data_IF_559726879513
#
_entry.id   IF_559726879513
#
_cell.length_a   1.000
_cell.length_b   1.000
_cell.length_c   1.000
_cell.angle_alpha   90.00
_cell.angle_beta   90.00
_cell.angle_gamma   90.00
#
_symmetry.space_group_name_H-M   'P 1'
#
loop_
_entity.id
_entity.type
_entity.pdbx_description
1 polymer ?
#
# COMPACT_ATOMS: atom_id res chain seq x y z
N UNK A 1 -1.96 46.47 7.57
CA UNK A 1 -1.95 45.02 7.15
C UNK A 1 -2.53 44.28 6.17
N UNK A 2 -3.72 44.68 5.62
CA UNK A 2 -4.70 43.98 4.63
C UNK A 2 -4.38 43.64 2.84
N UNK A 3 -3.18 43.85 2.90
CA UNK A 3 -2.44 43.51 1.59
C UNK A 3 -1.37 42.34 1.08
N UNK A 4 -1.12 41.95 2.25
CA UNK A 4 -0.33 40.91 1.68
C UNK A 4 -1.36 39.65 2.38
N UNK A 5 -3.02 39.34 2.69
CA UNK A 5 -3.68 38.42 2.95
C UNK A 5 -3.80 38.31 1.00
N UNK A 6 -3.66 38.93 0.28
CA UNK A 6 -4.57 38.56 -0.68
C UNK A 6 -3.39 37.49 -1.89
N UNK A 7 -2.09 37.82 -1.59
CA UNK A 7 -1.15 37.19 -2.16
C UNK A 7 -1.21 35.89 -2.05
N UNK A 8 -1.28 35.40 -0.95
CA UNK A 8 -1.59 34.09 -0.17
C UNK A 8 -2.56 33.16 -0.55
N UNK A 9 -3.74 33.71 -0.95
CA UNK A 9 -4.85 33.10 -1.98
C UNK A 9 -4.57 32.68 -3.12
N UNK A 10 -4.15 33.20 -4.16
CA UNK A 10 -3.53 33.60 -5.21
C UNK A 10 -2.64 32.41 -5.52
N UNK A 11 -2.01 31.98 -4.53
CA UNK A 11 -0.76 30.92 -4.79
C UNK A 11 -1.24 29.36 -4.52
N UNK A 12 -2.62 29.75 -3.62
CA UNK A 12 -3.48 28.26 -3.27
C UNK A 12 -4.16 28.05 -4.46
N UNK A 13 -4.57 28.51 -5.26
CA UNK A 13 -5.32 28.64 -6.61
C UNK A 13 -4.64 28.08 -7.90
N UNK A 14 -3.36 28.41 -7.58
CA UNK A 14 -2.42 27.62 -8.67
C UNK A 14 -1.93 26.27 -8.60
N UNK A 15 -1.68 25.88 -6.69
CA UNK A 15 -1.59 24.55 -6.74
C UNK A 15 -2.15 23.16 -7.35
N UNK A 16 -3.88 23.85 -6.95
CA UNK A 16 -4.83 23.31 -7.63
C UNK A 16 -5.07 22.67 -8.85
N UNK A 17 -4.53 23.71 -10.12
CA UNK A 17 -4.77 23.62 -11.17
C UNK A 17 -3.40 22.26 -11.64
N UNK A 18 -2.75 22.65 -11.13
CA UNK A 18 -1.87 21.74 -11.36
C UNK A 18 -1.39 20.12 -11.05
N UNK A 19 -2.66 19.93 -10.25
CA UNK A 19 -2.53 18.40 -9.30
C UNK A 19 -3.31 17.50 -10.57
N UNK A 20 -3.74 17.94 -11.29
CA UNK A 20 -5.04 17.40 -12.28
C UNK A 20 -4.74 16.70 -13.56
N UNK A 21 -3.65 16.84 -14.63
CA UNK A 21 -3.28 16.74 -15.31
C UNK A 21 -2.64 15.51 -15.87
N UNK A 22 -1.91 14.43 -15.02
CA UNK A 22 -1.42 13.67 -14.67
C UNK A 22 -1.72 12.28 -13.99
N UNK A 23 -3.07 11.77 -13.94
CA UNK A 23 -3.52 11.06 -13.07
C UNK A 23 -4.43 10.14 -14.27
N UNK A 24 -3.76 9.06 -13.79
CA UNK A 24 -4.40 8.18 -15.10
C UNK A 24 -5.96 8.37 -14.10
N UNK A 25 -6.42 8.45 -15.64
CA UNK A 25 -8.17 8.69 -15.80
C UNK A 25 -8.92 7.08 -15.43
N UNK A 26 -9.04 6.84 -14.22
CA UNK A 26 -10.06 5.66 -13.74
C UNK A 26 -11.19 6.65 -13.70
N UNK A 27 -12.00 6.87 -15.50
CA UNK A 27 -13.24 7.01 -15.44
C UNK A 27 -13.91 6.18 -13.84
N UNK A 28 -14.34 7.15 -12.86
CA UNK A 28 -14.75 6.63 -11.50
C UNK A 28 -15.92 5.87 -12.08
N UNK A 29 -16.05 4.60 -11.41
CA UNK A 29 -17.06 3.62 -11.18
C UNK A 29 -17.82 4.83 -10.73
N UNK A 30 -19.43 4.54 -10.53
CA UNK A 30 -20.02 5.71 -9.56
C UNK A 30 -20.25 5.15 -8.14
N UNK A 31 -19.97 6.01 -7.37
CA UNK A 31 -20.28 5.31 -5.51
C UNK A 31 -21.28 4.84 -5.53
N UNK A 32 -22.36 5.01 -6.13
CA UNK A 32 -23.44 4.04 -5.78
C UNK A 32 -23.54 2.64 -6.15
N UNK A 33 -22.35 2.10 -6.23
CA UNK A 33 -21.64 0.74 -6.72
C UNK A 33 -21.34 0.03 -5.82
N UNK A 34 -20.96 0.40 -4.19
CA UNK A 34 -20.59 0.46 -3.05
C UNK A 34 -21.29 0.24 -1.84
N UNK A 35 -22.75 0.27 -1.79
CA UNK A 35 -23.58 -0.58 -0.57
C UNK A 35 -24.79 -1.38 -1.29
N UNK A 36 -24.46 -2.47 -0.69
CA UNK A 36 -25.26 -3.65 -0.76
C UNK A 36 -24.93 -3.97 0.85
N UNK A 37 -25.63 -3.30 1.90
CA UNK A 37 -25.52 -4.11 3.13
C UNK A 37 -26.60 -5.12 3.05
N UNK A 38 -26.32 -6.29 3.66
CA UNK A 38 -27.46 -7.22 3.36
C UNK A 38 -26.99 -8.48 2.38
N UNK A 39 -25.84 -9.20 1.99
CA UNK A 39 -25.73 -11.08 2.08
C UNK A 39 -24.81 -11.45 3.39
N UNK A 40 -25.38 -12.11 3.52
CA UNK A 40 -24.48 -13.27 4.78
C UNK A 40 -23.58 -14.18 3.58
N UNK A 41 -22.53 -13.90 3.51
CA UNK A 41 -21.37 -14.41 2.75
C UNK A 41 -20.25 -15.41 3.66
N UNK A 42 -20.41 -15.92 4.69
CA UNK A 42 -19.60 -17.04 4.84
C UNK A 42 -20.02 -18.25 3.90
N UNK A 43 -18.09 -18.62 3.49
CA UNK A 43 -18.07 -19.64 2.58
C UNK A 43 -17.63 -19.38 0.97
N UNK A 44 -17.43 -18.44 0.55
CA UNK A 44 -16.85 -17.81 -0.80
C UNK A 44 -15.19 -17.60 -0.80
N UNK A 45 -14.13 -17.97 0.39
CA UNK A 45 -12.97 -17.65 0.30
C UNK A 45 -12.14 -18.80 -0.69
N UNK A 46 -13.01 -19.57 -0.91
CA UNK A 46 -12.30 -21.38 -1.73
C UNK A 46 -12.43 -21.05 -3.56
N UNK A 47 -13.50 -19.93 -3.69
CA UNK A 47 -13.48 -19.95 -4.98
C UNK A 47 -13.12 -18.76 -5.77
N UNK A 48 -12.16 -17.86 -5.69
CA UNK A 48 -11.45 -16.84 -6.13
C UNK A 48 -10.44 -17.51 -7.15
N UNK A 49 -10.53 -18.59 -7.27
CA UNK A 49 -9.25 -19.39 -8.36
C UNK A 49 -10.17 -19.61 -9.60
N UNK A 50 -11.38 -19.58 -9.44
CA UNK A 50 -12.26 -20.10 -10.50
C UNK A 50 -12.72 -18.72 -11.33
N UNK A 51 -13.03 -17.73 -11.20
CA UNK A 51 -13.38 -16.26 -11.77
C UNK A 51 -11.85 -15.94 -12.63
N UNK A 52 -10.83 -16.80 -13.01
CA UNK A 52 -9.73 -16.37 -13.64
C UNK A 52 -9.64 -16.95 -15.38
N UNK A 53 -10.86 -16.99 -16.24
CA UNK A 53 -11.06 -16.99 -17.18
C UNK A 53 -11.26 -15.44 -17.63
N UNK A 54 -10.18 -14.47 -17.54
CA UNK A 54 -10.33 -13.35 -18.21
C UNK A 54 -9.26 -13.76 -19.59
N UNK A 55 -10.00 -13.47 -20.71
CA UNK A 55 -9.52 -13.68 -22.47
C UNK A 55 -7.74 -13.15 -22.40
N UNK A 56 -7.19 -13.38 -22.28
CA UNK A 56 -5.21 -13.38 -22.03
C UNK A 56 -5.00 -12.17 -23.47
N UNK A 57 -6.25 -11.65 -23.62
CA UNK A 57 -5.62 -10.67 -25.04
C UNK A 57 -5.50 -9.23 -24.28
N UNK A 58 -5.06 -8.56 -22.90
CA UNK A 58 -4.35 -7.31 -22.43
C UNK A 58 -3.35 -7.13 -23.48
N UNK A 59 -3.32 -6.16 -24.67
CA UNK A 59 -1.89 -5.86 -24.66
C UNK A 59 -1.48 -5.26 -23.95
N UNK A 60 -0.42 -5.67 -22.97
CA UNK A 60 0.13 -5.00 -22.22
C UNK A 60 1.24 -4.12 -22.80
N UNK A 61 0.67 -2.82 -23.18
CA UNK A 61 1.99 -1.97 -23.57
C UNK A 61 3.05 -1.97 -22.62
N UNK A 62 4.13 -2.09 -23.13
CA UNK A 62 5.41 -1.69 -22.31
C UNK A 62 5.94 -0.68 -22.27
N UNK A 63 5.32 -0.14 -21.40
CA UNK A 63 5.49 1.59 -20.53
C UNK A 63 7.17 1.18 -19.46
N UNK A 64 8.34 0.85 -20.55
CA UNK A 64 9.22 0.98 -19.52
C UNK A 64 9.49 2.37 -19.31
N UNK A 65 9.31 3.23 -18.11
CA UNK A 65 9.72 4.61 -17.83
C UNK A 65 11.09 5.00 -17.73
N UNK A 66 10.72 6.50 -18.96
CA UNK A 66 12.00 6.55 -18.94
C UNK A 66 13.27 6.84 -17.38
N UNK A 67 14.87 6.73 -17.20
CA UNK A 67 14.85 6.80 -15.95
C UNK A 67 14.77 8.42 -15.66
N UNK A 68 14.61 9.62 -16.61
CA UNK A 68 14.75 10.72 -16.52
C UNK A 68 13.13 11.04 -15.61
N UNK A 69 12.12 9.96 -15.91
CA UNK A 69 10.46 10.26 -15.46
C UNK A 69 10.82 9.87 -13.96
N UNK A 70 11.76 8.88 -13.91
CA UNK A 70 11.73 8.30 -12.83
C UNK A 70 12.49 9.17 -11.41
N UNK A 71 13.94 9.85 -11.83
CA UNK A 71 14.24 10.48 -11.53
C UNK A 71 13.44 11.65 -10.83
N UNK A 72 12.55 12.05 -11.64
CA UNK A 72 12.14 13.74 -11.39
C UNK A 72 10.84 13.38 -10.16
N UNK A 73 9.72 11.73 -10.79
CA UNK A 73 9.05 11.21 -9.48
C UNK A 73 9.62 10.87 -8.01
N UNK A 74 10.75 10.09 -8.35
CA UNK A 74 11.68 10.72 -6.66
C UNK A 74 11.74 11.28 -6.38
N UNK A 75 12.53 12.35 -7.03
CA UNK A 75 12.75 13.72 -6.08
C UNK A 75 11.47 14.66 -5.48
N UNK A 76 9.97 14.49 -6.58
CA UNK A 76 8.67 14.79 -6.24
C UNK A 76 8.23 13.85 -4.63
N UNK A 77 8.86 12.90 -4.50
CA UNK A 77 8.25 12.16 -3.34
C UNK A 77 9.10 12.29 -2.33
N UNK A 78 10.72 12.86 -2.46
CA UNK A 78 11.78 12.90 -1.03
C UNK A 78 11.39 13.94 -0.52
N UNK A 79 10.70 15.23 -1.56
CA UNK A 79 10.29 16.77 -0.90
C UNK A 79 8.94 16.60 -0.30
N UNK A 80 7.89 15.93 -0.33
CA UNK A 80 6.85 15.21 0.10
C UNK A 80 6.87 14.40 1.32
N UNK A 81 7.58 13.85 1.59
CA UNK A 81 7.90 12.24 2.23
C UNK A 81 8.84 12.90 3.77
N UNK A 82 8.54 12.27 4.78
CA UNK A 82 9.70 12.47 5.58
C UNK A 82 11.00 11.04 5.71
N UNK A 83 10.60 10.42 4.48
CA UNK A 83 11.48 9.64 4.57
C UNK A 83 12.08 9.74 2.83
N UNK A 84 13.74 9.21 3.23
CA UNK A 84 14.56 9.30 2.50
C UNK A 84 14.17 8.28 0.71
N UNK A 85 14.16 8.76 -0.35
CA UNK A 85 13.73 8.63 -1.78
C UNK A 85 14.60 8.80 -2.56
N UNK A 86 16.13 8.81 -1.72
CA UNK A 86 17.37 9.30 -2.92
C UNK A 86 17.51 8.25 -4.37
N UNK A 87 17.72 9.14 -5.22
CA UNK A 87 17.75 8.09 -6.29
C UNK A 87 19.28 7.31 -6.42
N UNK A 88 18.68 5.67 -6.14
CA UNK A 88 19.94 4.60 -6.54
C UNK A 88 19.39 3.63 -7.24
N UNK A 89 20.70 2.94 -7.74
CA UNK A 89 19.79 1.92 -8.70
C UNK A 89 19.57 0.86 -8.59
N UNK A 90 19.42 0.02 -7.20
CA UNK A 90 18.89 -0.48 -6.53
C UNK A 90 17.15 -0.19 -6.64
N UNK A 91 17.12 1.16 -5.85
CA UNK A 91 15.49 1.93 -6.40
C UNK A 91 14.83 1.57 -7.74
N UNK A 92 15.75 1.81 -9.06
CA UNK A 92 15.70 2.19 -10.13
C UNK A 92 15.47 0.36 -10.78
N UNK A 93 15.71 -0.60 -10.05
CA UNK A 93 16.02 -1.58 -10.74
C UNK A 93 14.55 -2.63 -10.28
N UNK A 94 13.77 -2.39 -8.73
CA UNK A 94 13.26 -2.67 -8.31
C UNK A 94 11.57 -2.19 -8.72
N UNK A 95 11.67 -0.56 -9.43
CA UNK A 95 10.56 -0.07 -10.33
C UNK A 95 10.37 -0.88 -11.22
N UNK A 96 11.56 -0.88 -12.16
CA UNK A 96 11.57 -1.47 -13.57
C UNK A 96 10.94 -3.06 -13.73
N UNK A 97 11.43 -3.61 -12.57
CA UNK A 97 10.89 -5.09 -12.24
C UNK A 97 9.53 -5.27 -11.77
N UNK A 98 9.26 -4.23 -10.91
CA UNK A 98 7.94 -4.03 -10.81
C UNK A 98 6.55 -3.97 -11.65
N UNK A 99 7.16 -3.01 -12.81
CA UNK A 99 6.76 -2.33 -13.75
C UNK A 99 6.67 -3.31 -15.07
N UNK A 100 7.25 -3.94 -14.98
CA UNK A 100 7.82 -5.29 -16.10
C UNK A 100 7.83 -6.54 -16.12
N UNK A 101 7.92 -7.25 -14.88
CA UNK A 101 8.13 -8.35 -14.85
C UNK A 101 7.26 -9.05 -13.45
N UNK A 102 6.69 -8.18 -12.66
CA UNK A 102 6.17 -8.93 -11.79
C UNK A 102 4.73 -7.92 -11.97
N UNK A 103 4.03 -7.38 -13.19
CA UNK A 103 2.80 -6.26 -13.69
C UNK A 103 1.45 -6.91 -12.44
N UNK A 104 1.53 -8.11 -13.02
CA UNK A 104 0.16 -9.31 -12.48
C UNK A 104 0.41 -8.98 -10.84
N UNK A 105 1.40 -9.17 -10.09
CA UNK A 105 1.54 -8.74 -8.33
C UNK A 105 0.82 -7.47 -8.28
N UNK A 106 1.70 -6.28 -8.59
CA UNK A 106 1.12 -4.96 -8.28
C UNK A 106 -0.11 -4.97 -8.89
N UNK A 107 -1.23 -5.08 -9.72
CA UNK A 107 -2.35 -5.23 -10.06
C UNK A 107 -3.04 -5.83 -8.88
N UNK A 108 -2.79 -7.22 -8.76
CA UNK A 108 -3.09 -7.73 -7.52
C UNK A 108 -3.17 -7.07 -6.18
N UNK A 109 -1.99 -6.23 -5.66
CA UNK A 109 -1.67 -5.79 -4.56
C UNK A 109 -2.57 -3.86 -4.40
N UNK A 110 -2.56 -3.66 -5.74
CA UNK A 110 -3.76 -2.39 -5.97
C UNK A 110 -4.94 -2.37 -6.17
N UNK A 111 -5.64 -3.63 -6.43
CA UNK A 111 -6.76 -4.14 -6.08
C UNK A 111 -6.93 -4.35 -4.62
N UNK A 112 -6.50 -4.77 -3.93
CA UNK A 112 -6.31 -5.08 -2.52
C UNK A 112 -6.18 -3.92 -1.59
N UNK A 113 -5.00 -2.91 -1.89
CA UNK A 113 -4.88 -1.56 -0.90
C UNK A 113 -5.96 -0.89 -0.48
N UNK A 114 -6.80 -0.76 -1.03
CA UNK A 114 -7.97 0.12 -0.97
C UNK A 114 -8.86 -0.83 0.56
N UNK A 115 -8.46 -2.32 0.63
CA UNK A 115 -9.24 -2.76 1.92
C UNK A 115 -8.33 -2.58 3.60
N UNK A 116 -7.32 -2.97 2.93
CA UNK A 116 -6.38 -2.70 4.08
C UNK A 116 -5.40 -1.21 5.02
N UNK A 117 -4.88 -0.15 3.73
CA UNK A 117 -4.66 0.92 3.77
C UNK A 117 -5.36 1.87 4.53
N UNK A 118 -6.92 2.02 4.65
CA UNK A 118 -7.42 2.77 5.48
C UNK A 118 -6.98 2.31 6.99
N UNK A 119 -7.17 0.98 7.20
CA UNK A 119 -7.03 0.27 8.65
C UNK A 119 -5.65 0.52 9.32
N UNK A 120 -4.80 0.88 8.51
CA UNK A 120 -3.09 0.60 8.31
C UNK A 120 -2.99 2.05 8.41
N UNK A 121 -3.18 3.17 8.20
CA UNK A 121 -3.44 4.65 8.18
C UNK A 121 -3.94 5.03 9.27
N UNK A 122 -5.26 4.53 9.75
CA UNK A 122 -5.83 4.81 11.05
C UNK A 122 -4.68 4.41 12.11
N UNK A 123 -3.94 3.38 12.05
CA UNK A 123 -2.93 2.61 13.48
C UNK A 123 -1.79 3.88 13.13
N UNK A 124 -1.10 3.74 12.00
CA UNK A 124 0.18 4.28 11.97
C UNK A 124 -0.01 5.92 12.55
N UNK A 125 -1.14 6.81 12.00
CA UNK A 125 -1.51 8.02 12.44
C UNK A 125 -1.48 7.54 13.94
N UNK A 126 -2.42 7.14 14.95
CA UNK A 126 -2.46 7.31 16.38
C UNK A 126 -1.05 6.77 16.71
N UNK A 127 -0.20 6.45 16.22
CA UNK A 127 0.80 6.29 16.91
C UNK A 127 1.67 7.18 16.37
N UNK A 128 1.55 8.28 15.05
CA UNK A 128 2.38 9.14 14.97
C UNK A 128 3.15 8.73 14.08
N UNK A 129 3.16 7.57 13.22
CA UNK A 129 4.26 7.10 12.48
C UNK A 129 3.86 7.40 11.20
N UNK A 130 4.73 7.91 9.95
CA UNK A 130 4.71 7.80 9.24
C UNK A 130 4.19 7.12 8.11
N UNK A 131 3.19 7.79 7.45
CA UNK A 131 2.37 6.71 6.41
C UNK A 131 2.71 6.16 5.68
N UNK A 132 3.67 6.13 5.03
CA UNK A 132 4.76 5.51 3.75
C UNK A 132 4.91 4.02 4.54
N UNK A 133 5.18 3.82 5.77
CA UNK A 133 5.19 2.61 6.47
C UNK A 133 4.76 1.23 5.78
N UNK A 134 2.87 2.17 5.75
CA UNK A 134 2.14 0.76 5.31
C UNK A 134 2.86 0.22 3.74
N UNK A 135 3.29 0.91 2.91
CA UNK A 135 4.29 0.09 1.80
C UNK A 135 5.21 -0.91 2.57
N UNK A 136 5.66 -0.95 3.09
CA UNK A 136 6.60 -2.10 3.70
C UNK A 136 6.01 -3.84 4.00
N UNK A 137 3.97 -3.32 4.10
CA UNK A 137 3.60 -4.45 4.26
C UNK A 137 3.24 -5.18 2.44
N UNK A 138 3.62 -4.27 2.00
CA UNK A 138 3.75 -4.72 0.24
C UNK A 138 4.70 -5.29 0.17
N UNK A 139 5.85 -5.15 0.34
CA UNK A 139 7.45 -5.63 0.16
C UNK A 139 7.01 -7.05 1.18
N UNK A 140 6.26 -6.91 2.53
CA UNK A 140 7.49 -8.47 3.14
C UNK A 140 5.92 -9.41 2.97
N UNK A 141 4.53 -9.04 2.61
CA UNK A 141 3.70 -10.00 2.39
C UNK A 141 2.60 -9.62 1.26
N UNK A 142 2.87 -9.15 0.22
CA UNK A 142 1.87 -8.68 -0.78
C UNK A 142 0.80 -8.15 -0.53
N UNK A 143 0.43 -7.89 0.88
CA UNK A 143 -0.95 -7.54 1.55
C UNK A 143 -1.65 -9.51 1.62
N UNK A 144 -0.96 -10.17 1.89
CA UNK A 144 -1.52 -11.37 2.60
C UNK A 144 -1.44 -11.52 3.77
N UNK A 145 -2.51 -11.71 4.57
CA UNK A 145 -2.65 -11.51 5.66
C UNK A 145 -2.07 -12.79 5.88
N UNK A 146 -2.57 -14.49 5.81
CA UNK A 146 -2.17 -15.48 5.86
C UNK A 146 -0.72 -15.75 5.28
N UNK A 147 0.35 -14.81 4.72
CA UNK A 147 1.79 -14.86 4.01
C UNK A 147 2.03 -15.67 5.28
N UNK A 148 3.25 -16.93 4.92
CA UNK A 148 4.29 -17.42 5.44
C UNK A 148 5.31 -18.09 5.14
N UNK A 149 6.66 -17.24 5.31
CA UNK A 149 7.66 -17.05 4.56
C UNK A 149 8.34 -18.60 5.06
N UNK A 150 9.32 -19.47 4.31
CA UNK A 150 9.90 -20.26 4.37
C UNK A 150 10.72 -20.61 6.10
N UNK A 151 10.95 -19.41 6.28
CA UNK A 151 11.88 -19.45 8.01
C UNK A 151 10.67 -19.36 9.19
N UNK A 152 8.99 -19.04 9.03
CA UNK A 152 7.98 -18.92 9.93
C UNK A 152 7.58 -17.36 9.83
N UNK A 153 7.96 -16.96 9.13
CA UNK A 153 7.38 -15.08 9.75
C UNK A 153 6.21 -15.19 9.18
N UNK A 154 5.04 -14.77 9.44
CA UNK A 154 3.57 -15.22 9.38
C UNK A 154 3.43 -12.97 8.91
N UNK A 155 2.11 -13.22 8.12
CA UNK A 155 1.22 -12.20 8.32
C UNK A 155 1.77 -10.81 7.39
N UNK A 156 1.09 -10.27 7.70
CA UNK A 156 1.17 -8.66 6.61
C UNK A 156 2.18 -8.06 6.75
N UNK A 157 2.67 -8.07 8.17
CA UNK A 157 3.83 -7.59 8.64
C UNK A 157 5.34 -8.38 8.76
N UNK A 158 5.07 -10.10 8.05
CA UNK A 158 5.90 -10.96 8.21
C UNK A 158 6.74 -10.88 9.44
N UNK A 159 6.08 -11.31 11.01
CA UNK A 159 6.59 -11.15 12.21
C UNK A 159 6.81 -12.64 12.51
N UNK A 160 7.87 -12.60 12.97
CA UNK A 160 8.12 -14.04 13.12
C UNK A 160 7.83 -14.32 14.43
N UNK A 161 7.78 -15.91 14.81
CA UNK A 161 6.73 -16.19 16.32
C UNK A 161 7.18 -15.75 17.26
N UNK A 162 8.68 -15.52 17.75
CA UNK A 162 9.45 -14.64 19.28
C UNK A 162 9.12 -13.04 19.12
N UNK A 163 9.24 -12.29 17.96
CA UNK A 163 8.80 -11.28 17.67
C UNK A 163 7.39 -11.24 17.79
N UNK A 164 6.27 -11.95 16.87
CA UNK A 164 5.11 -11.51 17.55
C UNK A 164 4.58 -11.73 18.83
N UNK A 165 4.86 -12.84 19.62
CA UNK A 165 4.89 -12.95 21.50
C UNK A 165 5.20 -11.67 21.90
N UNK A 166 6.66 -10.72 21.71
CA UNK A 166 6.87 -10.21 22.01
C UNK A 166 6.20 -8.41 22.44
N UNK A 167 5.32 -8.72 21.10
CA UNK A 167 4.80 -7.79 20.65
C UNK A 167 3.19 -7.60 20.81
N UNK A 168 2.79 -9.29 21.96
CA UNK A 168 1.70 -9.52 21.76
C UNK A 168 0.95 -10.11 21.33
N UNK A 169 1.02 -10.66 20.15
CA UNK A 169 0.13 -11.47 19.28
C UNK A 169 0.34 -12.97 20.19
N UNK A 170 -0.70 -13.41 20.14
CA UNK A 170 -0.90 -14.65 20.39
C UNK A 170 -0.94 -15.63 19.49
N UNK A 171 -0.15 -16.44 19.30
CA UNK A 171 0.17 -18.07 18.61
C UNK A 171 -0.05 -19.11 19.48
N UNK A 172 -0.68 -19.86 18.73
CA UNK A 172 -1.44 -21.29 19.09
C UNK A 172 -1.44 -22.21 18.51
N UNK A 173 -1.81 -23.38 18.74
CA UNK A 173 -2.31 -23.93 17.35
C UNK A 173 -3.18 -24.48 17.01
N UNK A 174 -3.94 -23.52 17.73
CA UNK A 174 -5.75 -22.81 16.63
C UNK A 174 -5.57 -21.63 16.39
N UNK A 175 -4.82 -20.64 16.68
CA UNK A 175 -5.06 -19.40 16.18
C UNK A 175 -3.36 -18.80 15.79
N UNK A 176 -3.19 -17.73 14.98
CA UNK A 176 -2.27 -17.02 14.84
C UNK A 176 -2.70 -16.04 14.77
N UNK A 177 -2.23 -15.17 15.59
CA UNK A 177 -2.72 -13.57 15.34
C UNK A 177 -1.93 -13.13 15.08
N UNK A 178 -0.54 -13.10 14.18
CA UNK A 178 -0.04 -12.69 13.12
C UNK A 178 -0.72 -12.49 11.74
N UNK A 179 -1.48 -13.85 11.19
CA UNK A 179 -2.65 -13.45 10.45
C UNK A 179 -3.59 -12.08 10.70
N UNK A 180 -3.63 -12.30 11.87
CA UNK A 180 -4.75 -11.18 12.06
C UNK A 180 -4.70 -9.32 11.22
N UNK A 181 -5.44 -8.86 10.51
CA UNK A 181 -4.60 -7.81 9.96
C UNK A 181 -4.55 -6.79 11.23
N UNK A 182 -5.65 -6.07 11.77
CA UNK A 182 -5.58 -4.99 13.00
C UNK A 182 -4.89 -5.44 13.98
N UNK A 183 -4.30 -6.46 14.60
CA UNK A 183 -3.31 -6.94 15.39
C UNK A 183 -2.25 -7.02 15.11
N UNK A 184 -1.81 -7.69 13.93
CA UNK A 184 -0.56 -7.58 13.37
C UNK A 184 0.41 -5.84 13.45
N UNK A 185 -1.37 -5.32 12.62
CA UNK A 185 -0.95 -3.98 12.29
C UNK A 185 -0.47 -2.69 13.67
N UNK A 186 -1.46 -3.25 14.51
CA UNK A 186 -0.74 -2.84 15.98
C UNK A 186 0.52 -3.06 16.79
N UNK A 187 0.68 -4.47 16.26
CA UNK A 187 2.06 -4.70 16.59
C UNK A 187 3.22 -4.14 15.80
N UNK A 188 2.81 -3.92 14.65
CA UNK A 188 3.76 -3.44 13.90
C UNK A 188 4.12 -1.78 14.28
N UNK A 189 3.03 -1.48 14.70
CA UNK A 189 3.17 0.19 15.19
C UNK A 189 4.13 -0.07 16.32
N UNK A 190 4.06 -0.96 17.22
CA UNK A 190 4.32 -0.94 18.27
C UNK A 190 5.88 -1.32 18.50
N UNK A 191 5.83 -2.06 17.30
CA UNK A 191 7.48 -2.38 16.93
C UNK A 191 8.34 -0.79 15.86
N UNK A 192 8.08 -0.12 15.65
CA UNK A 192 8.02 0.93 14.80
C UNK A 192 8.38 2.25 15.74
N UNK A 193 7.74 2.08 16.78
CA UNK A 193 7.91 3.21 18.10
C UNK A 193 9.21 2.62 18.87
N UNK A 194 9.64 1.66 18.97
CA UNK A 194 10.47 1.19 19.85
C UNK A 194 11.98 1.63 19.00
N UNK A 195 11.81 1.49 17.76
CA UNK A 195 13.05 1.74 16.65
C UNK A 195 13.51 3.11 16.58
N UNK A 196 12.29 4.06 16.43
CA UNK A 196 12.39 5.33 16.42
C UNK A 196 13.10 6.41 17.72
#
# INVERSE_FOLDING_TARGET
MKKQALLLIGLFIICIAKAQTDTIIITSIPDSALVNHNTTITNEYDNVEKIMDIDDTVEILEITPSEDLIYRRLKLLDESSPIDFSYNKSTVYYIKKYLERDVKLISRMLGVSPYYFPMMEQQLDRFQIPLELKYLAIVESSLTPKARSRSGATGLWQFMYPTGKEYGLEVTSYIDERQDPLKSTIAACTYFEKLY
#
